data_IF_933789527708
#
_entry.id   IF_933789527708
#
_cell.length_a   1.000
_cell.length_b   1.000
_cell.length_c   1.000
_cell.angle_alpha   90.00
_cell.angle_beta   90.00
_cell.angle_gamma   90.00
#
_symmetry.space_group_name_H-M   'P 1'
#
loop_
_entity.id
_entity.type
_entity.pdbx_description
1 polymer ?
#
# COMPACT_ATOMS: atom_id res chain seq x y z
N UNK A 1 0.20 -4.83 -16.90
CA UNK A 1 -0.97 -4.36 -16.37
C UNK A 1 -1.63 -5.23 -15.85
N UNK A 2 -1.49 -6.82 -16.53
CA UNK A 2 -2.58 -7.63 -15.71
C UNK A 2 -1.81 -8.03 -14.68
N UNK A 3 -0.29 -8.36 -14.32
CA UNK A 3 0.49 -8.25 -13.34
C UNK A 3 0.36 -7.53 -11.78
N UNK A 4 -0.21 -6.48 -12.27
CA UNK A 4 0.00 -5.59 -11.55
C UNK A 4 -1.46 -5.14 -10.98
N UNK A 5 -2.24 -5.90 -11.68
CA UNK A 5 -4.08 -5.97 -11.00
C UNK A 5 -3.76 -7.09 -10.29
N UNK A 6 -2.86 -8.39 -10.77
CA UNK A 6 -3.18 -9.93 -9.92
C UNK A 6 -2.51 -9.61 -8.25
N UNK A 7 -1.38 -8.57 -8.69
CA UNK A 7 -1.20 -8.26 -7.31
C UNK A 7 -1.73 -7.76 -6.26
N UNK A 8 -2.61 -6.51 -6.74
CA UNK A 8 -3.42 -5.95 -5.81
C UNK A 8 -4.71 -7.32 -5.37
N UNK A 9 -5.16 -7.89 -6.48
CA UNK A 9 -6.02 -8.94 -6.14
C UNK A 9 -5.00 -10.20 -5.05
N UNK A 10 -3.89 -10.02 -5.19
CA UNK A 10 -3.21 -10.84 -3.99
C UNK A 10 -3.06 -10.55 -2.57
N UNK A 11 -2.69 -9.20 -2.92
CA UNK A 11 -3.57 -8.56 -1.37
C UNK A 11 -4.85 -8.62 -0.87
N UNK A 12 -5.62 -8.02 -1.62
CA UNK A 12 -7.17 -8.86 -1.00
C UNK A 12 -7.62 -10.04 -0.45
N UNK A 13 -6.91 -10.84 -1.26
CA UNK A 13 -6.73 -11.94 -0.67
C UNK A 13 -5.96 -12.51 0.65
N UNK A 14 -5.01 -11.79 0.62
CA UNK A 14 -4.60 -12.06 1.99
C UNK A 14 -5.01 -11.35 3.10
N UNK A 15 -5.62 -10.33 2.71
CA UNK A 15 -6.68 -9.44 3.78
C UNK A 15 -7.95 -10.45 4.67
N UNK A 16 -8.41 -11.03 2.92
CA UNK A 16 -9.23 -12.16 3.45
C UNK A 16 -8.99 -12.95 4.60
N UNK A 17 -8.00 -13.69 4.01
CA UNK A 17 -7.10 -14.72 4.53
C UNK A 17 -7.11 -14.82 6.06
N UNK A 18 -6.45 -13.71 6.38
CA UNK A 18 -5.62 -12.91 7.96
C UNK A 18 -6.76 -12.68 8.45
N UNK A 19 -8.35 -12.12 8.06
CA UNK A 19 -9.51 -12.39 8.84
C UNK A 19 -10.18 -13.45 8.97
N UNK A 20 -9.73 -14.11 8.18
CA UNK A 20 -10.65 -15.94 8.39
C UNK A 20 -9.73 -16.81 9.34
N UNK A 21 -8.34 -16.40 9.01
CA UNK A 21 -7.52 -17.50 9.96
C UNK A 21 -6.89 -16.91 11.21
N UNK A 22 -7.54 -15.68 11.67
CA UNK A 22 -7.41 -14.59 12.57
C UNK A 22 -5.59 -14.53 12.53
N UNK A 23 -5.05 -14.59 12.00
CA UNK A 23 -3.40 -14.17 11.47
C UNK A 23 -3.25 -12.76 12.47
N UNK A 24 -1.76 -12.90 12.57
CA UNK A 24 -1.45 -11.58 12.74
C UNK A 24 -0.70 -10.68 11.08
N UNK A 25 -1.46 -9.76 10.67
CA UNK A 25 -1.35 -9.34 9.97
C UNK A 25 0.08 -8.90 9.54
N UNK A 26 1.03 -8.62 10.26
CA UNK A 26 2.53 -8.21 10.22
C UNK A 26 3.24 -9.44 9.85
N UNK A 27 3.00 -10.57 10.38
CA UNK A 27 3.61 -11.95 10.25
C UNK A 27 3.50 -11.89 8.82
N UNK A 28 2.01 -11.98 8.34
CA UNK A 28 1.54 -12.39 6.84
C UNK A 28 2.01 -11.64 5.92
N UNK A 29 2.12 -10.27 6.13
CA UNK A 29 3.04 -9.00 4.91
C UNK A 29 4.14 -9.40 5.18
N UNK A 30 5.23 -9.44 6.05
CA UNK A 30 5.90 -9.21 6.05
C UNK A 30 6.81 -10.61 5.24
N UNK A 31 5.89 -12.06 5.98
CA UNK A 31 6.21 -12.81 4.85
C UNK A 31 6.06 -12.93 3.83
N UNK A 32 5.11 -12.09 2.88
CA UNK A 32 4.78 -12.06 1.74
C UNK A 32 5.93 -11.16 1.23
N UNK A 33 6.43 -10.29 1.49
CA UNK A 33 8.14 -9.11 1.59
C UNK A 33 8.68 -10.32 0.73
N UNK A 34 9.31 -11.47 1.67
CA UNK A 34 10.04 -12.77 1.09
C UNK A 34 9.63 -13.14 -0.20
N UNK A 35 8.34 -13.37 0.00
CA UNK A 35 8.34 -14.50 -1.47
C UNK A 35 7.77 -13.23 -2.79
N UNK A 36 7.62 -11.82 -2.83
CA UNK A 36 7.55 -11.10 -3.78
C UNK A 36 9.15 -10.75 -3.94
N UNK A 37 9.78 -10.79 -3.03
CA UNK A 37 11.35 -10.77 -3.40
C UNK A 37 12.17 -11.87 -4.11
N UNK A 38 11.54 -12.84 -3.98
CA UNK A 38 11.96 -14.01 -4.56
C UNK A 38 11.55 -14.16 -5.91
N UNK A 39 10.19 -13.68 -6.38
CA UNK A 39 9.65 -13.24 -7.31
C UNK A 39 10.66 -12.62 -8.27
N UNK A 40 10.42 -11.66 -7.64
CA UNK A 40 11.62 -10.94 -8.10
C UNK A 40 13.07 -10.65 -8.85
N UNK A 41 13.37 -11.32 -7.97
CA UNK A 41 14.95 -11.96 -8.22
C UNK A 41 15.14 -13.37 -9.18
N UNK A 42 13.44 -14.24 -9.26
CA UNK A 42 13.56 -15.38 -10.41
C UNK A 42 13.27 -14.71 -11.84
N UNK A 43 12.65 -13.29 -11.64
CA UNK A 43 11.97 -13.12 -13.11
C UNK A 43 13.33 -12.15 -13.78
N UNK A 44 14.05 -11.49 -12.39
CA UNK A 44 14.99 -10.46 -12.89
C UNK A 44 16.11 -10.97 -11.87
N UNK A 45 17.27 -11.20 -12.32
CA UNK A 45 18.31 -11.94 -11.53
C UNK A 45 19.67 -10.98 -11.04
N UNK A 46 19.86 -10.19 -12.07
CA UNK A 46 20.58 -8.96 -12.30
C UNK A 46 20.16 -7.20 -12.21
N UNK A 47 20.43 -6.33 -11.88
CA UNK A 47 19.47 -5.12 -11.97
C UNK A 47 19.32 -4.93 -13.39
N UNK A 48 19.05 -4.10 -14.15
CA UNK A 48 18.62 -4.30 -15.22
C UNK A 48 17.02 -3.86 -15.93
N UNK A 49 16.53 -4.04 -17.38
CA UNK A 49 15.51 -3.89 -17.88
C UNK A 49 15.24 -2.30 -18.28
N UNK A 50 14.07 -1.98 -18.94
CA UNK A 50 14.05 -0.58 -19.38
C UNK A 50 12.34 -0.41 -18.58
N UNK A 51 12.57 0.84 -18.38
CA UNK A 51 10.90 1.61 -17.62
C UNK A 51 10.16 1.75 -18.60
N UNK A 52 8.64 1.53 -18.97
CA UNK A 52 8.04 1.79 -19.93
C UNK A 52 8.09 3.11 -20.39
N UNK A 53 8.18 3.49 -21.66
CA UNK A 53 8.45 4.78 -22.38
C UNK A 53 7.08 5.53 -22.04
N UNK A 54 5.78 4.87 -21.41
CA UNK A 54 4.67 5.87 -21.14
C UNK A 54 4.90 6.28 -19.31
N UNK A 55 5.75 5.52 -18.92
CA UNK A 55 6.42 5.56 -17.10
C UNK A 55 7.12 6.80 -17.13
N UNK A 56 8.01 6.73 -18.17
CA UNK A 56 8.96 7.49 -18.27
C UNK A 56 8.75 8.87 -18.72
N UNK A 57 7.57 9.04 -19.70
CA UNK A 57 7.26 10.00 -19.90
C UNK A 57 6.49 10.46 -19.12
N UNK A 58 5.94 9.96 -18.01
CA UNK A 58 4.91 10.94 -16.79
C UNK A 58 6.04 11.14 -15.67
N UNK A 59 7.09 10.69 -15.51
CA UNK A 59 8.06 10.65 -14.48
C UNK A 59 9.05 12.14 -14.74
N UNK A 60 9.24 11.74 -16.55
CA UNK A 60 10.27 13.09 -16.60
C UNK A 60 9.57 14.63 -16.76
N UNK A 61 7.99 14.29 -17.17
CA UNK A 61 7.53 15.50 -17.00
C UNK A 61 7.62 16.73 -15.38
N UNK A 62 8.76 17.95 -15.72
CA UNK A 62 8.61 18.44 -14.88
C UNK A 62 8.33 19.62 -14.45
N UNK A 63 7.22 19.84 -14.15
CA UNK A 63 6.99 21.16 -13.92
C UNK A 63 8.17 22.05 -13.16
N UNK A 64 8.18 23.67 -13.41
CA UNK A 64 9.20 24.45 -13.13
C UNK A 64 9.56 24.56 -11.41
N UNK A 65 8.94 24.12 -10.70
CA UNK A 65 9.21 24.34 -9.51
C UNK A 65 9.61 22.95 -8.32
N UNK A 66 8.67 22.28 -8.90
CA UNK A 66 8.51 20.32 -7.79
C UNK A 66 8.26 19.39 -8.77
N UNK A 67 9.05 18.44 -8.55
CA UNK A 67 9.20 17.40 -9.50
C UNK A 67 7.90 16.47 -9.53
N UNK A 68 7.22 16.20 -10.36
CA UNK A 68 6.22 15.44 -10.57
C UNK A 68 5.90 14.18 -9.75
N UNK A 69 6.60 13.23 -8.93
CA UNK A 69 6.32 12.29 -7.92
C UNK A 69 6.06 12.86 -6.73
N UNK A 70 6.30 14.07 -6.24
CA UNK A 70 6.07 15.02 -4.74
C UNK A 70 4.79 15.43 -4.97
N UNK A 71 4.23 16.00 -6.40
CA UNK A 71 2.69 16.43 -6.82
C UNK A 71 2.05 15.06 -6.74
N UNK A 72 2.46 13.75 -7.25
CA UNK A 72 1.69 12.83 -7.18
C UNK A 72 1.73 12.52 -5.86
N UNK A 73 2.64 12.47 -4.98
CA UNK A 73 2.27 11.76 -3.55
C UNK A 73 1.39 12.54 -2.73
N UNK A 74 1.34 13.85 -2.88
CA UNK A 74 0.25 14.63 -2.54
C UNK A 74 -0.62 14.74 -2.71
N UNK A 75 -0.76 14.35 -3.98
CA UNK A 75 -2.36 14.83 -4.72
C UNK A 75 -3.35 13.11 -3.53
N UNK A 76 -2.06 11.94 -3.95
CA UNK A 76 -2.70 10.97 -3.41
C UNK A 76 -3.01 10.80 -1.78
N UNK A 77 -2.33 11.66 -1.56
CA UNK A 77 -2.34 11.91 0.49
C UNK A 77 -3.44 12.59 0.76
N UNK A 78 -3.89 13.93 -0.22
CA UNK A 78 -4.84 14.83 -0.15
C UNK A 78 -6.31 13.98 -0.56
N UNK A 79 -6.20 13.21 -1.44
CA UNK A 79 -7.18 12.24 -2.05
C UNK A 79 -7.49 11.01 -0.90
N UNK A 80 -6.68 10.73 0.12
CA UNK A 80 -6.78 9.69 0.72
C UNK A 80 -7.38 10.31 2.05
N UNK A 81 -6.77 11.38 2.16
CA UNK A 81 -7.36 11.82 3.73
C UNK A 81 -8.86 12.05 2.99
N UNK A 82 -9.16 13.11 2.41
CA UNK A 82 -10.40 13.82 2.06
C UNK A 82 -11.19 12.14 2.15
N UNK A 83 -10.95 10.92 1.59
CA UNK A 83 -11.61 10.25 1.29
C UNK A 83 -11.90 9.30 2.56
N UNK A 84 -11.34 9.50 3.35
CA UNK A 84 -11.00 8.71 5.14
C UNK A 84 -11.81 9.96 5.96
N UNK A 85 -11.64 11.49 6.04
CA UNK A 85 -11.80 11.92 6.94
C UNK A 85 -13.25 12.95 6.81
N UNK A 86 -13.97 12.48 5.74
CA UNK A 86 -15.08 13.12 5.13
C UNK A 86 -16.32 12.24 4.41
N UNK A 87 -15.87 10.84 4.27
CA UNK A 87 -16.62 10.02 3.94
C UNK A 87 -16.74 9.09 4.90
N UNK A 88 -18.30 8.51 4.85
CA UNK A 88 -19.13 7.56 5.70
C UNK A 88 -18.17 6.40 5.38
N UNK A 89 -17.91 5.76 4.42
CA UNK A 89 -16.78 4.89 4.61
C UNK A 89 -15.53 4.62 5.03
N UNK A 90 -14.75 5.92 5.27
CA UNK A 90 -14.05 6.26 5.88
C UNK A 90 -14.10 6.07 7.54
N UNK A 91 -15.27 6.38 7.93
CA UNK A 91 -15.21 6.48 9.22
C UNK A 91 -15.52 5.12 9.64
N UNK A 92 -16.12 3.84 8.92
CA UNK A 92 -16.13 2.47 9.04
C UNK A 92 -14.41 1.82 9.06
N UNK A 93 -13.91 2.27 7.88
CA UNK A 93 -12.43 2.15 7.94
C UNK A 93 -11.96 2.52 9.02
N UNK A 94 -11.63 3.86 9.68
CA UNK A 94 -11.23 4.06 11.11
C UNK A 94 -11.41 3.21 12.37
N UNK A 95 -12.93 3.13 12.14
CA UNK A 95 -13.73 2.08 13.17
C UNK A 95 -13.15 0.70 12.92
N UNK A 96 -12.87 0.49 12.25
CA UNK A 96 -12.56 -1.30 12.23
C UNK A 96 -10.89 -1.87 12.89
N UNK A 97 -10.22 -0.49 13.32
CA UNK A 97 -9.37 -0.54 13.88
C UNK A 97 -9.32 -0.15 15.03
N UNK A 98 -10.17 0.24 15.66
CA UNK A 98 -10.86 1.08 17.37
C UNK A 98 -11.84 0.21 17.83
N UNK A 99 -12.42 0.06 17.35
CA UNK A 99 -13.82 -1.07 17.77
C UNK A 99 -14.43 -2.22 16.86
N UNK A 100 -13.83 -3.36 16.18
CA UNK A 100 -14.24 -4.21 15.43
C UNK A 100 -15.33 -4.82 16.04
N UNK A 101 -15.80 -4.98 17.55
CA UNK A 101 -17.39 -5.20 17.99
C UNK A 101 -18.34 -4.79 17.46
N UNK A 102 -18.27 -3.17 17.57
CA UNK A 102 -18.97 -2.37 17.28
C UNK A 102 -19.31 -2.20 15.95
N UNK A 103 -18.61 -2.24 15.13
CA UNK A 103 -18.74 -2.33 13.63
C UNK A 103 -19.56 -3.81 13.16
N UNK A 104 -19.19 -4.42 13.60
CA UNK A 104 -19.74 -6.06 13.58
C UNK A 104 -21.23 -6.29 14.27
N UNK A 105 -21.72 -5.60 15.17
CA UNK A 105 -22.54 -5.17 16.02
C UNK A 105 -23.63 -4.28 14.98
N UNK A 106 -23.42 -2.97 14.33
CA UNK A 106 -23.45 -2.48 13.74
C UNK A 106 -24.22 -2.53 12.09
N UNK A 107 -23.69 -4.08 11.78
CA UNK A 107 -23.91 -5.01 10.70
C UNK A 107 -22.93 -5.08 9.61
N UNK A 108 -21.69 -4.26 9.95
CA UNK A 108 -20.92 -4.05 9.04
C UNK A 108 -19.74 -5.51 8.77
N UNK A 109 -19.59 -6.22 7.20
CA UNK A 109 -18.95 -7.18 7.28
C UNK A 109 -17.61 -6.46 8.13
N UNK A 110 -16.77 -6.84 8.80
CA UNK A 110 -15.52 -6.76 9.04
C UNK A 110 -14.36 -7.20 7.66
N UNK A 111 -14.81 -8.80 7.46
CA UNK A 111 -14.01 -8.82 6.02
C UNK A 111 -13.76 -8.10 5.01
N UNK A 112 -15.05 -7.64 4.35
CA UNK A 112 -15.50 -6.87 3.20
C UNK A 112 -14.00 -5.76 3.83
N UNK A 113 -14.33 -4.80 5.13
CA UNK A 113 -13.51 -3.94 5.40
C UNK A 113 -12.28 -4.38 5.22
N UNK A 114 -11.58 -5.54 5.67
CA UNK A 114 -10.21 -5.90 5.71
C UNK A 114 -9.63 -6.25 4.20
N UNK A 115 -10.38 -7.10 3.55
CA UNK A 115 -10.41 -6.81 2.15
C UNK A 115 -9.94 -5.70 1.79
N UNK A 116 -10.73 -4.54 1.48
CA UNK A 116 -10.48 -3.67 1.06
C UNK A 116 -9.44 -2.54 1.45
N UNK A 117 -9.28 -2.97 2.92
CA UNK A 117 -7.90 -2.08 3.23
C UNK A 117 -6.42 -2.75 2.20
N UNK A 118 -6.41 -4.14 2.42
CA UNK A 118 -5.32 -4.84 2.14
C UNK A 118 -5.24 -4.61 0.76
N UNK A 119 -6.42 -4.56 -0.32
CA UNK A 119 -6.05 -4.10 -1.79
C UNK A 119 -6.21 -2.59 -1.97
N UNK A 120 -5.98 -1.79 -1.21
CA UNK A 120 -5.93 -0.43 -0.90
C UNK A 120 -4.07 -0.58 -0.53
N UNK A 121 -3.34 -1.43 0.29
CA UNK A 121 -2.46 -1.26 0.25
C UNK A 121 -1.71 -1.76 -0.71
N UNK A 122 -2.11 -2.97 -1.47
CA UNK A 122 -1.73 -3.28 -2.67
C UNK A 122 -1.39 -2.12 -3.77
N UNK A 123 -2.81 -1.07 -3.79
CA UNK A 123 -2.96 -0.66 -4.95
C UNK A 123 -1.29 0.46 -4.49
N UNK A 124 -1.25 0.94 -3.40
CA UNK A 124 -0.17 1.96 -3.23
C UNK A 124 0.89 1.52 -3.26
N UNK A 125 0.93 0.10 -2.87
CA UNK A 125 2.54 -0.66 -3.15
C UNK A 125 2.57 -0.69 -5.00
N UNK A 126 1.84 -0.94 -5.37
CA UNK A 126 2.24 -0.70 -6.92
C UNK A 126 2.35 0.81 -7.51
N UNK A 127 1.97 1.46 -7.01
CA UNK A 127 1.90 3.21 -7.23
C UNK A 127 3.42 2.93 -6.32
N UNK A 128 3.69 3.10 -5.56
CA UNK A 128 5.13 3.24 -4.96
C UNK A 128 6.54 2.48 -5.70
N UNK A 129 6.01 1.23 -6.18
CA UNK A 129 7.20 0.60 -7.40
C UNK A 129 7.23 0.96 -8.68
N UNK A 130 5.96 1.45 -9.06
CA UNK A 130 5.97 2.12 -10.51
C UNK A 130 6.73 3.36 -10.33
N UNK A 131 6.32 4.30 -9.62
CA UNK A 131 7.27 5.68 -8.55
C UNK A 131 8.52 5.48 -9.04
N UNK A 132 9.24 4.32 -7.95
CA UNK A 132 10.36 4.00 -7.78
C UNK A 132 10.82 3.28 -9.06
N UNK A 133 10.35 2.80 -9.89
CA UNK A 133 11.03 2.25 -11.25
C UNK A 133 11.10 3.45 -12.05
N UNK A 134 10.29 4.72 -12.17
CA UNK A 134 10.28 5.59 -12.85
C UNK A 134 11.24 6.40 -12.31
N UNK A 135 12.08 6.83 -11.91
CA UNK A 135 12.71 7.58 -11.11
C UNK A 135 14.13 6.84 -11.40
N UNK A 136 14.32 5.76 -11.44
CA UNK A 136 15.54 4.43 -10.95
C UNK A 136 15.81 4.34 -13.01
N UNK A 137 14.76 4.40 -13.94
CA UNK A 137 14.68 3.66 -15.30
C UNK A 137 14.97 2.22 -15.33
N UNK A 138 15.74 1.73 -14.14
CA UNK A 138 16.06 0.41 -14.56
C UNK A 138 15.38 -0.19 -13.06
N UNK A 139 15.27 -2.01 -13.49
CA UNK A 139 14.28 -2.35 -12.38
C UNK A 139 15.99 -3.19 -11.59
N UNK A 140 16.06 -3.21 -10.07
CA UNK A 140 16.52 -4.15 -9.13
C UNK A 140 15.39 -4.40 -8.34
N UNK A 141 15.83 -5.65 -7.69
CA UNK A 141 15.11 -6.40 -6.91
C UNK A 141 15.31 -5.91 -5.58
N UNK A 142 16.29 -5.36 -5.07
CA UNK A 142 16.91 -5.14 -3.41
C UNK A 142 16.69 -3.48 -3.25
N UNK A 143 16.03 -2.82 -4.19
CA UNK A 143 15.37 -1.37 -3.95
C UNK A 143 14.61 -1.22 -3.16
N UNK A 144 13.65 -1.57 -2.74
CA UNK A 144 12.87 -2.39 -2.25
C UNK A 144 13.02 -2.15 -0.72
N UNK A 145 14.16 -2.80 -0.42
CA UNK A 145 14.11 -3.36 1.15
C UNK A 145 14.36 -2.47 2.11
N UNK A 146 15.18 -1.47 2.13
CA UNK A 146 14.97 -0.21 2.99
C UNK A 146 13.46 0.09 3.28
N UNK A 147 12.98 0.89 2.10
CA UNK A 147 11.41 1.43 2.63
C UNK A 147 10.63 0.81 2.95
N UNK A 148 10.90 -1.12 2.90
CA UNK A 148 9.76 -1.11 3.94
C UNK A 148 9.83 -0.75 5.52
N UNK A 149 10.75 -0.78 6.40
CA UNK A 149 10.83 -0.18 7.23
C UNK A 149 10.83 1.24 7.39
N UNK A 150 11.53 1.96 6.67
CA UNK A 150 11.26 3.25 6.82
C UNK A 150 9.82 3.91 6.45
N UNK A 151 8.92 3.06 5.85
CA UNK A 151 7.20 3.14 5.99
C UNK A 151 6.64 2.84 6.93
N UNK A 152 6.90 1.72 7.48
CA UNK A 152 6.54 1.48 9.35
C UNK A 152 6.94 2.62 10.23
N UNK A 153 8.23 2.80 9.93
CA UNK A 153 8.06 4.40 11.05
C UNK A 153 7.92 5.45 10.62
N UNK A 154 7.13 5.73 9.26
CA UNK A 154 6.69 6.86 8.60
C UNK A 154 5.61 6.44 9.43
N UNK A 155 4.43 5.64 9.27
CA UNK A 155 3.20 5.30 9.32
C UNK A 155 3.07 5.33 11.30
N UNK A 156 4.11 5.38 12.00
CA UNK A 156 4.31 5.68 13.58
C UNK A 156 4.65 6.77 13.92
N UNK A 157 5.46 7.57 12.93
CA UNK A 157 5.55 8.52 13.24
C UNK A 157 4.36 9.76 13.02
N UNK A 158 3.40 9.07 12.17
CA UNK A 158 2.14 9.95 11.57
C UNK A 158 1.31 9.18 12.92
N UNK A 159 1.42 9.03 13.87
CA UNK A 159 0.62 8.60 14.60
C UNK A 159 -0.19 7.28 14.79
N UNK A 160 0.34 6.19 14.13
CA UNK A 160 -0.34 4.89 13.79
C UNK A 160 0.45 3.44 15.12
N UNK A 161 -0.45 3.01 15.39
CA UNK A 161 0.40 1.65 16.56
C UNK A 161 0.35 0.59 15.76
N UNK A 162 1.28 -0.30 16.39
CA UNK A 162 1.79 -1.45 15.97
C UNK A 162 0.55 -2.84 16.38
N UNK A 163 -0.16 -2.44 17.09
CA UNK A 163 -1.17 -3.29 17.48
C UNK A 163 -2.30 -3.13 16.88
N UNK A 164 -2.54 -2.51 15.79
CA UNK A 164 -3.86 -2.14 14.93
C UNK A 164 -4.62 -0.61 15.48
N UNK A 165 -4.82 0.40 14.74
CA UNK A 165 -5.28 1.14 14.70
C UNK A 165 -6.67 2.41 15.41
N UNK A 166 -6.18 2.30 17.07
CA UNK A 166 -7.09 3.82 17.47
C UNK A 166 -6.55 4.97 16.49
N UNK A 167 -7.87 5.40 15.45
CA UNK A 167 -7.70 6.97 15.17
C UNK A 167 -8.61 7.82 16.08
N UNK A 168 -7.49 8.25 17.09
CA UNK A 168 -8.16 9.31 17.81
C UNK A 168 -8.76 10.71 16.80
N UNK A 169 -10.10 10.91 16.64
CA UNK A 169 -10.30 11.89 15.85
C UNK A 169 -10.01 13.07 16.99
N UNK A 170 -9.33 14.01 17.06
CA UNK A 170 -9.33 15.49 18.05
C UNK A 170 -10.89 15.59 18.13
#
# INVERSE_FOLDING_TARGET
VLILLGSIGVYALLGALIHLRNLPSIVVTLGMSFVWQGLAILILPKPGGKAPDWLLSLMAFKPPFVPFPIIAALLIAAVVHFGLMRTSYGVILRGSGGNAAALGRAGWSLLKTKVVLFALTGLFGVLSGMALIGITTSADANIGNGYTLLSIAGVILGGGEFVGGRVSPI
#
